data_IF_947743541761
#
_entry.id   IF_947743541761
#
_cell.length_a   1.000
_cell.length_b   1.000
_cell.length_c   1.000
_cell.angle_alpha   90.00
_cell.angle_beta   90.00
_cell.angle_gamma   90.00
#
_symmetry.space_group_name_H-M   'P 1'
#
loop_
_entity.id
_entity.type
_entity.pdbx_description
1 polymer ?
#
# COMPACT_ATOMS: atom_id res chain seq x y z
N UNK A 1 -24.21 20.15 17.96
CA UNK A 1 -24.54 19.89 16.78
C UNK A 1 -23.35 18.21 16.80
N UNK A 2 -23.75 17.36 17.05
CA UNK A 2 -22.31 16.68 17.05
C UNK A 2 -22.42 15.70 16.00
N UNK A 3 -21.85 16.10 14.79
CA UNK A 3 -21.17 15.04 13.19
C UNK A 3 -21.36 13.69 13.85
N UNK A 4 -22.10 12.69 13.31
CA UNK A 4 -22.24 11.43 13.21
C UNK A 4 -20.80 11.15 12.86
N UNK A 5 -19.79 10.28 13.47
CA UNK A 5 -18.45 9.95 12.37
C UNK A 5 -18.70 9.44 11.45
N UNK A 6 -18.22 9.86 10.36
CA UNK A 6 -18.35 8.98 9.21
C UNK A 6 -17.76 7.65 9.55
N UNK A 7 -18.85 6.48 8.61
CA UNK A 7 -19.07 5.83 8.43
C UNK A 7 -17.46 4.66 8.05
N UNK A 8 -16.88 5.67 7.22
CA UNK A 8 -16.02 5.48 6.15
C UNK A 8 -14.95 4.95 7.44
N UNK A 9 -14.43 5.99 8.14
CA UNK A 9 -13.48 6.36 8.73
C UNK A 9 -13.16 5.68 10.51
N UNK A 10 -14.31 5.19 10.92
CA UNK A 10 -14.40 3.94 11.49
C UNK A 10 -13.84 2.74 11.37
N UNK A 11 -14.36 2.31 9.99
CA UNK A 11 -13.73 1.11 9.24
C UNK A 11 -12.38 1.04 9.04
N UNK A 12 -11.60 1.68 8.68
CA UNK A 12 -10.16 1.99 8.60
C UNK A 12 -9.59 1.99 10.25
N UNK A 13 -9.89 2.42 10.72
CA UNK A 13 -9.47 2.54 12.15
C UNK A 13 -9.88 1.07 13.09
N UNK A 14 -11.22 0.87 12.81
CA UNK A 14 -11.16 -1.10 13.32
C UNK A 14 -10.61 -1.79 12.81
N UNK A 15 -10.28 -1.79 11.78
CA UNK A 15 -9.53 -3.19 10.99
C UNK A 15 -7.79 -2.99 11.29
N UNK A 16 -7.24 -1.47 11.54
CA UNK A 16 -6.05 -1.62 12.50
C UNK A 16 -5.74 -1.89 14.00
N UNK A 17 -6.84 -1.52 14.51
CA UNK A 17 -6.79 -2.04 15.95
C UNK A 17 -7.07 -3.63 15.48
N UNK A 18 -7.65 -4.36 14.87
CA UNK A 18 -7.95 -6.03 14.78
C UNK A 18 -6.37 -6.12 14.91
N UNK A 19 -5.87 -5.77 13.64
CA UNK A 19 -4.29 -6.04 13.34
C UNK A 19 -3.07 -5.40 14.55
N UNK A 20 -3.42 -5.00 14.90
CA UNK A 20 -2.47 -4.13 16.65
C UNK A 20 -2.81 -5.47 17.05
N UNK A 21 -4.07 -5.79 17.86
CA UNK A 21 -4.13 -6.64 18.76
C UNK A 21 -3.85 -8.17 18.44
N UNK A 22 -3.27 -8.76 17.14
CA UNK A 22 -3.56 -9.78 16.53
C UNK A 22 -4.46 -10.73 16.30
N UNK A 23 -5.85 -10.10 16.43
CA UNK A 23 -6.81 -10.75 15.89
C UNK A 23 -7.09 -11.05 14.29
N UNK A 24 -6.53 -10.21 13.46
CA UNK A 24 -6.34 -10.08 12.22
C UNK A 24 -4.64 -10.69 11.16
N UNK A 25 -4.82 -11.48 10.53
CA UNK A 25 -3.24 -11.55 9.96
C UNK A 25 -3.77 -11.74 8.23
N UNK A 26 -4.53 -11.69 7.84
CA UNK A 26 -4.78 -12.25 6.77
C UNK A 26 -4.45 -11.21 5.23
N UNK A 27 -4.97 -11.32 4.04
CA UNK A 27 -5.12 -10.46 3.05
C UNK A 27 -5.99 -9.11 3.60
N UNK A 28 -5.72 -7.78 3.36
CA UNK A 28 -6.45 -6.41 3.09
C UNK A 28 -7.56 -6.24 2.52
N UNK A 29 -7.17 -7.11 1.18
CA UNK A 29 -8.19 -6.59 0.51
C UNK A 29 -10.02 -6.89 1.03
N UNK A 30 -10.65 -5.53 0.85
CA UNK A 30 -12.10 -5.51 1.01
C UNK A 30 -12.33 -5.25 2.79
N UNK A 31 -11.50 -5.37 3.30
CA UNK A 31 -11.87 -5.40 4.78
C UNK A 31 -12.25 -3.56 5.22
N UNK A 32 -11.74 -2.57 4.76
CA UNK A 32 -12.45 -1.17 5.22
C UNK A 32 -13.13 -0.45 3.85
N UNK A 33 -14.04 -0.53 3.35
CA UNK A 33 -14.69 -0.22 2.26
C UNK A 33 -15.06 1.42 2.39
N UNK A 34 -14.59 2.00 1.04
CA UNK A 34 -14.57 3.48 1.04
C UNK A 34 -13.03 3.79 1.87
N UNK A 35 -11.68 3.22 2.48
CA UNK A 35 -10.83 3.55 2.46
C UNK A 35 -9.75 4.03 2.01
N UNK A 36 -8.56 4.55 1.61
CA UNK A 36 -7.58 4.22 1.15
C UNK A 36 -6.80 3.43 2.10
N UNK A 37 -6.26 2.18 0.60
CA UNK A 37 -4.95 1.42 1.08
C UNK A 37 -3.61 1.57 0.45
N UNK A 38 -2.85 1.42 1.14
CA UNK A 38 -1.23 1.75 0.98
C UNK A 38 -0.44 1.11 1.05
N UNK A 39 0.63 0.88 -0.06
CA UNK A 39 1.88 -0.30 0.09
C UNK A 39 2.76 0.42 1.12
N UNK A 40 3.09 0.01 1.60
CA UNK A 40 4.41 0.43 2.85
C UNK A 40 5.98 0.27 2.62
N UNK A 41 6.85 1.47 2.14
CA UNK A 41 8.42 0.99 2.13
C UNK A 41 9.03 1.94 3.43
N UNK A 42 9.78 1.47 4.01
CA UNK A 42 10.67 1.75 5.12
C UNK A 42 11.89 1.55 4.85
N UNK A 43 12.91 3.10 5.20
CA UNK A 43 14.14 3.05 4.93
C UNK A 43 14.71 4.07 6.12
N UNK A 44 16.50 3.61 6.02
CA UNK A 44 17.19 4.72 6.34
C UNK A 44 16.69 6.02 5.92
N UNK A 45 16.93 6.85 6.63
CA UNK A 45 17.20 8.14 6.33
C UNK A 45 17.92 8.95 5.08
N UNK A 46 19.24 7.76 5.19
CA UNK A 46 20.50 8.42 4.02
C UNK A 46 19.98 8.38 2.75
N UNK A 47 19.19 7.33 2.69
CA UNK A 47 18.38 6.92 1.51
C UNK A 47 16.95 7.76 1.08
N UNK A 48 16.50 8.37 2.34
CA UNK A 48 15.01 8.47 1.89
C UNK A 48 14.73 9.73 0.72
N UNK A 49 16.16 10.66 0.16
CA UNK A 49 15.32 11.54 -0.28
C UNK A 49 15.72 10.91 -1.76
N UNK A 50 17.03 9.80 -1.98
CA UNK A 50 17.08 9.59 -2.95
C UNK A 50 15.97 8.17 -3.52
N UNK A 51 14.71 7.77 -2.88
CA UNK A 51 13.94 7.37 -2.72
C UNK A 51 12.74 7.85 -3.00
N UNK A 52 12.50 9.23 -2.61
CA UNK A 52 11.29 10.09 -3.23
C UNK A 52 11.83 10.85 -4.32
N UNK A 53 12.92 10.93 -4.69
CA UNK A 53 13.10 11.31 -6.21
C UNK A 53 13.06 10.28 -7.22
N UNK A 54 13.53 8.76 -6.87
CA UNK A 54 12.95 7.86 -7.59
C UNK A 54 11.46 7.85 -8.06
N UNK A 55 10.69 8.27 -6.43
CA UNK A 55 9.16 7.70 -6.38
C UNK A 55 8.96 8.41 -7.54
N UNK A 56 9.02 9.97 -7.12
CA UNK A 56 8.50 11.33 -8.39
C UNK A 56 9.16 10.94 -9.82
N UNK A 57 10.29 10.40 -10.03
CA UNK A 57 10.40 10.38 -11.50
C UNK A 57 9.66 9.01 -12.06
N UNK A 58 8.90 8.00 -11.03
CA UNK A 58 8.01 7.36 -11.58
C UNK A 58 6.40 7.34 -10.66
N UNK A 59 6.17 8.52 -11.09
CA UNK A 59 4.80 9.08 -10.47
C UNK A 59 3.72 7.85 -10.35
N UNK A 60 3.62 7.33 -11.49
CA UNK A 60 2.48 6.13 -12.10
C UNK A 60 2.83 4.56 -10.84
N UNK A 61 4.04 4.02 -10.91
CA UNK A 61 4.11 2.94 -10.18
C UNK A 61 4.13 3.01 -8.85
N UNK A 62 4.98 4.21 -8.02
CA UNK A 62 4.65 4.76 -7.19
C UNK A 62 4.34 6.19 -6.44
N UNK A 63 3.26 6.32 -6.42
CA UNK A 63 2.67 7.78 -5.99
C UNK A 63 2.71 7.93 -4.64
N UNK A 64 3.30 8.80 -3.84
CA UNK A 64 3.45 9.04 -3.01
C UNK A 64 2.31 9.34 -2.46
N UNK A 65 1.56 9.18 -1.41
CA UNK A 65 0.26 9.51 -0.56
C UNK A 65 1.13 10.70 1.00
N UNK A 66 2.08 10.06 1.08
CA UNK A 66 2.61 10.03 2.44
C UNK A 66 4.40 9.44 2.82
N UNK A 67 4.57 11.05 3.93
CA UNK A 67 5.84 10.71 4.37
C UNK A 67 6.35 10.88 5.63
N UNK A 68 7.05 9.91 6.68
CA UNK A 68 6.72 10.07 8.22
C UNK A 68 7.80 11.07 8.23
N UNK A 69 7.95 11.40 9.25
CA UNK A 69 9.46 12.39 9.78
C UNK A 69 10.14 10.55 10.40
N UNK A 70 11.80 11.80 10.60
CA UNK A 70 12.81 10.23 10.89
C UNK A 70 12.33 9.47 12.38
N UNK A 71 12.18 8.46 12.21
CA UNK A 71 11.83 7.87 13.19
C UNK A 71 10.22 7.36 14.13
N UNK A 72 9.72 8.47 13.80
CA UNK A 72 8.21 9.02 13.99
C UNK A 72 7.20 7.42 13.13
N UNK A 73 6.90 7.09 14.35
CA UNK A 73 6.13 5.70 13.44
C UNK A 73 4.87 5.88 12.80
N UNK A 74 3.98 7.56 13.31
CA UNK A 74 2.76 7.55 13.32
C UNK A 74 3.19 8.71 11.37
N UNK A 75 1.58 8.57 11.06
CA UNK A 75 1.25 9.22 10.16
C UNK A 75 0.14 10.06 10.05
N UNK A 76 -0.15 10.99 10.95
CA UNK A 76 -1.44 11.91 11.16
C UNK A 76 -2.92 11.89 10.22
N UNK A 77 -1.95 12.42 8.69
CA UNK A 77 -2.50 12.54 7.65
C UNK A 77 -3.32 11.00 7.10
N UNK A 78 -3.58 9.78 7.52
CA UNK A 78 -3.79 8.65 6.63
C UNK A 78 -4.21 8.26 8.23
N UNK A 79 -4.41 8.54 9.26
CA UNK A 79 -5.11 7.98 10.38
C UNK A 79 -4.34 8.51 11.77
N UNK A 80 -5.09 9.07 12.62
CA UNK A 80 -4.53 9.82 13.71
C UNK A 80 -4.07 9.32 15.03
N UNK A 81 -4.51 7.93 14.83
CA UNK A 81 -3.72 6.92 15.98
C UNK A 81 -3.33 5.69 15.21
N UNK A 82 -2.51 5.98 13.97
CA UNK A 82 -1.68 5.00 13.07
C UNK A 82 -0.47 4.93 13.92
N UNK A 83 -0.36 2.99 13.75
CA UNK A 83 1.27 3.18 14.18
C UNK A 83 1.55 2.53 13.27
N UNK A 84 2.64 2.39 12.47
CA UNK A 84 2.81 1.39 11.34
C UNK A 84 3.95 0.49 11.77
N UNK A 85 4.34 0.18 12.87
CA UNK A 85 5.07 -0.98 13.36
C UNK A 85 4.00 -1.89 13.97
N UNK A 86 2.59 -1.89 14.07
CA UNK A 86 1.81 -2.44 14.43
C UNK A 86 0.61 -2.66 13.29
N UNK A 87 0.44 -1.83 12.75
CA UNK A 87 -1.34 -1.86 12.14
C UNK A 87 -1.60 -2.75 10.81
N UNK A 88 -0.39 -3.15 10.30
CA UNK A 88 -0.50 -3.68 8.91
C UNK A 88 -0.14 -5.42 9.43
N UNK A 89 -0.95 -6.50 8.83
CA UNK A 89 -1.02 -7.77 8.92
C UNK A 89 0.42 -8.60 9.26
N UNK A 90 0.74 -8.23 8.47
CA UNK A 90 2.40 -8.41 7.57
C UNK A 90 3.42 -7.93 7.30
N UNK A 91 4.78 -8.05 7.52
CA UNK A 91 5.84 -6.72 7.29
C UNK A 91 6.57 -7.85 6.22
N UNK A 92 7.86 -7.33 5.58
CA UNK A 92 8.87 -8.13 4.87
C UNK A 92 9.94 -7.30 5.23
N UNK A 93 11.05 -7.87 5.96
CA UNK A 93 12.13 -7.39 6.46
C UNK A 93 13.32 -7.66 5.92
N UNK A 94 14.07 -6.61 5.10
CA UNK A 94 14.92 -6.70 3.87
C UNK A 94 16.38 -6.70 4.63
N UNK A 95 17.68 -7.20 4.46
CA UNK A 95 18.85 -6.55 4.66
C UNK A 95 19.85 -7.44 3.93
N UNK A 96 20.11 -6.55 3.25
CA UNK A 96 21.13 -6.39 1.99
C UNK A 96 20.61 -7.10 0.60
N UNK A 97 19.46 -6.68 0.11
CA UNK A 97 18.50 -7.24 -0.71
C UNK A 97 17.71 -8.67 -0.48
N UNK A 98 18.35 -9.25 0.70
CA UNK A 98 17.81 -10.36 0.97
C UNK A 98 16.61 -10.60 1.72
N UNK A 99 15.55 -11.18 2.12
CA UNK A 99 14.21 -10.93 2.91
C UNK A 99 14.58 -12.54 4.02
N UNK A 100 14.96 -11.53 5.47
CA UNK A 100 15.27 -12.23 6.47
C UNK A 100 14.45 -13.16 7.47
N UNK A 101 12.85 -11.61 7.26
CA UNK A 101 12.03 -12.12 8.38
C UNK A 101 11.20 -11.62 7.86
N UNK A 102 9.61 -12.13 8.08
CA UNK A 102 8.11 -11.74 7.74
C UNK A 102 7.02 -11.54 9.08
N UNK A 103 7.90 -10.90 9.86
CA UNK A 103 6.84 -10.74 11.42
C UNK A 103 5.87 -9.78 10.96
N UNK A 104 4.54 -10.28 12.03
CA UNK A 104 3.51 -9.25 12.37
C UNK A 104 3.85 -7.87 13.48
N UNK A 105 5.04 -7.91 13.66
CA UNK A 105 5.20 -6.22 14.40
C UNK A 105 6.52 -5.66 13.56
N UNK A 106 7.21 -4.69 13.89
CA UNK A 106 8.08 -4.15 12.98
C UNK A 106 9.09 -3.59 14.37
N UNK A 107 8.74 -3.37 15.22
CA UNK A 107 9.00 -2.02 16.75
C UNK A 107 10.55 -3.32 17.43
N UNK A 108 10.92 -4.28 17.03
CA UNK A 108 12.23 -4.79 17.33
C UNK A 108 12.91 -4.65 16.54
N UNK A 109 12.55 -4.12 15.16
CA UNK A 109 13.66 -3.37 14.00
C UNK A 109 13.97 -2.30 13.64
N UNK A 110 13.24 -1.22 14.38
CA UNK A 110 12.55 0.19 13.80
C UNK A 110 13.88 1.01 14.69
N UNK A 111 14.07 2.16 14.06
CA UNK A 111 15.17 2.60 14.19
C UNK A 111 14.82 4.20 14.44
N UNK A 112 15.73 5.13 15.03
CA UNK A 112 15.50 6.47 15.09
C UNK A 112 15.17 7.76 13.68
N UNK A 113 15.97 6.53 12.72
CA UNK A 113 16.34 7.11 11.23
C UNK A 113 15.59 6.93 10.48
N UNK A 114 14.55 6.04 10.75
CA UNK A 114 13.60 5.09 9.55
C UNK A 114 12.65 6.22 8.81
N UNK A 115 12.70 6.37 7.90
CA UNK A 115 11.39 6.85 7.28
C UNK A 115 10.79 6.37 6.21
N UNK A 116 9.29 6.18 6.50
CA UNK A 116 8.20 5.34 6.32
C UNK A 116 7.63 6.29 4.92
N UNK A 117 7.43 5.78 3.97
CA UNK A 117 6.27 5.95 2.15
C UNK A 117 5.01 5.23 2.51
N UNK A 118 4.05 5.84 2.59
CA UNK A 118 3.10 4.90 1.94
C UNK A 118 2.87 5.57 0.57
N UNK A 119 2.54 4.81 -0.13
CA UNK A 119 2.40 4.30 -1.69
C UNK A 119 1.24 4.52 -1.75
N UNK A 120 0.44 4.90 -3.28
CA UNK A 120 -0.85 4.49 -3.40
C UNK A 120 -0.93 3.28 -3.65
N UNK A 121 -2.00 2.91 -3.40
CA UNK A 121 -2.54 1.33 -4.16
C UNK A 121 -3.65 1.58 -5.06
N UNK A 122 -3.53 0.59 -5.86
CA UNK A 122 -4.33 0.35 -6.77
C UNK A 122 -6.58 -0.05 -6.55
N UNK A 123 -5.82 -0.41 -5.32
CA UNK A 123 -7.36 -0.79 -4.79
C UNK A 123 -8.56 0.40 -5.07
N UNK A 124 -8.02 1.95 -5.29
CA UNK A 124 -9.26 3.01 -5.33
C UNK A 124 -10.25 2.47 -6.55
N UNK A 125 -9.19 2.38 -7.30
CA UNK A 125 -10.17 2.02 -9.00
C UNK A 125 -11.01 0.92 -8.90
N UNK A 126 -10.25 -0.44 -8.10
CA UNK A 126 -10.76 -1.82 -8.08
C UNK A 126 -12.25 -1.55 -7.11
N UNK A 127 -12.83 -0.67 -6.37
CA UNK A 127 -13.59 0.18 -5.63
C UNK A 127 -14.56 0.63 -7.21
N UNK A 128 -14.14 1.15 -7.92
CA UNK A 128 -14.84 1.85 -8.91
C UNK A 128 -15.26 0.69 -10.12
N UNK A 129 -14.38 0.15 -10.43
CA UNK A 129 -14.46 -0.94 -11.48
C UNK A 129 -15.85 -2.23 -11.03
N UNK A 130 -15.77 -2.42 -9.13
CA UNK A 130 -17.28 -3.48 -9.30
C UNK A 130 -18.58 -2.37 -8.87
N UNK A 131 -18.07 -1.16 -8.90
CA UNK A 131 -19.56 -0.38 -8.83
C UNK A 131 -19.98 -0.44 -10.30
N UNK A 132 -19.06 -0.17 -11.35
CA UNK A 132 -19.72 -0.50 -12.77
C UNK A 132 -19.85 -1.65 -13.23
N UNK A 133 -19.84 -2.90 -12.09
CA UNK A 133 -19.98 -4.12 -12.20
C UNK A 133 -19.46 -4.93 -13.42
N UNK A 134 -18.06 -4.46 -13.64
CA UNK A 134 -16.55 -5.73 -13.54
C UNK A 134 -16.12 -6.01 -12.49
N UNK A 135 -16.28 -7.66 -13.09
CA UNK A 135 -16.00 -8.93 -11.74
C UNK A 135 -14.13 -8.36 -12.18
N UNK A 136 -14.03 -8.41 -10.65
CA UNK A 136 -12.36 -8.66 -10.58
C UNK A 136 -12.16 -10.14 -10.18
N UNK A 137 -11.44 -11.09 -10.70
CA UNK A 137 -11.61 -12.63 -10.80
C UNK A 137 -10.72 -12.81 -9.34
N UNK A 138 -9.28 -11.95 -9.41
CA UNK A 138 -9.08 -12.45 -7.98
C UNK A 138 -9.87 -12.21 -6.54
N UNK A 139 -10.70 -11.35 -6.55
CA UNK A 139 -11.27 -10.87 -5.16
C UNK A 139 -12.70 -12.65 -5.81
N UNK A 140 -13.06 -12.84 -6.55
CA UNK A 140 -13.97 -13.86 -6.57
C UNK A 140 -13.29 -15.03 -6.18
N UNK A 141 -12.34 -15.52 -6.98
CA UNK A 141 -11.32 -16.74 -5.82
C UNK A 141 -10.82 -16.63 -4.96
N UNK A 142 -10.91 -15.63 -3.99
CA UNK A 142 -10.47 -15.32 -2.75
C UNK A 142 -8.83 -15.13 -2.91
N UNK A 143 -8.17 -14.41 -3.92
CA UNK A 143 -6.77 -14.80 -4.10
C UNK A 143 -5.92 -13.29 -3.73
N UNK A 144 -5.41 -13.12 -3.90
CA UNK A 144 -4.16 -12.06 -4.03
C UNK A 144 -4.17 -11.51 -5.59
N UNK A 145 -4.16 -10.12 -6.52
CA UNK A 145 -3.69 -9.98 -7.36
C UNK A 145 -2.75 -10.35 -7.69
N UNK A 146 -2.41 -11.14 -8.89
CA UNK A 146 -1.36 -11.50 -9.23
C UNK A 146 -0.56 -10.07 -9.83
N UNK A 147 0.68 -10.20 -9.72
CA UNK A 147 1.92 -9.24 -9.80
C UNK A 147 2.70 -9.81 -10.52
N UNK A 148 3.31 -9.35 -11.36
CA UNK A 148 4.89 -9.37 -12.32
C UNK A 148 5.77 -8.57 -12.47
N UNK A 149 6.65 -8.74 -12.52
CA UNK A 149 8.25 -8.19 -12.91
C UNK A 149 8.41 -8.20 -14.40
N UNK A 150 8.08 -6.89 -14.93
CA UNK A 150 8.16 -6.81 -16.31
C UNK A 150 9.83 -6.74 -16.81
N UNK A 151 9.82 -6.43 -18.12
CA UNK A 151 10.88 -6.02 -18.71
C UNK A 151 11.57 -4.53 -18.88
N UNK A 152 10.25 -3.70 -18.56
CA UNK A 152 10.00 -2.31 -18.72
C UNK A 152 10.89 -1.56 -17.38
N UNK A 153 11.51 -0.63 -17.51
CA UNK A 153 12.48 -0.35 -16.50
C UNK A 153 11.92 1.02 -16.00
N UNK A 154 12.01 1.27 -14.52
CA UNK A 154 11.74 2.65 -14.03
C UNK A 154 13.25 3.14 -14.01
N UNK A 155 12.96 4.74 -14.08
CA UNK A 155 14.03 5.93 -14.21
C UNK A 155 14.80 5.79 -13.14
N UNK A 156 15.78 5.22 -13.03
CA UNK A 156 16.60 5.35 -11.84
C UNK A 156 16.76 6.71 -11.18
N UNK A 157 17.52 6.44 -9.90
CA UNK A 157 17.75 8.06 -8.87
C UNK A 157 18.35 7.49 -7.83
N UNK A 158 19.28 7.68 -7.38
CA UNK A 158 20.37 7.64 -6.10
C UNK A 158 20.57 6.01 -6.53
N UNK A 159 20.51 5.45 -5.97
CA UNK A 159 20.95 3.93 -5.69
C UNK A 159 19.53 3.01 -6.14
N UNK A 160 18.59 3.56 -6.45
CA UNK A 160 17.40 2.41 -6.85
C UNK A 160 17.24 2.76 -8.08
N UNK A 161 17.07 1.78 -8.72
CA UNK A 161 16.70 1.13 -10.21
C UNK A 161 16.10 -0.49 -10.06
N UNK A 162 15.30 -0.24 -11.08
CA UNK A 162 14.91 -1.39 -11.13
C UNK A 162 13.80 -1.98 -12.36
N UNK A 163 13.17 -3.32 -12.28
CA UNK A 163 11.99 -2.85 -13.68
C UNK A 163 10.25 -2.98 -12.90
N UNK A 164 9.66 -2.17 -13.56
CA UNK A 164 8.59 -1.87 -13.13
C UNK A 164 7.59 -2.98 -13.06
N UNK A 165 6.89 -3.21 -12.03
CA UNK A 165 5.91 -4.42 -11.41
C UNK A 165 4.65 -3.42 -11.72
N UNK A 166 3.80 -4.93 -12.35
CA UNK A 166 2.41 -4.71 -12.84
C UNK A 166 1.49 -5.60 -11.81
N UNK A 167 0.17 -4.99 -11.94
CA UNK A 167 -0.97 -5.80 -11.44
C UNK A 167 -1.40 -6.21 -12.48
N UNK A 168 -1.93 -7.87 -12.76
CA UNK A 168 -3.11 -8.41 -13.68
C UNK A 168 -4.30 -8.57 -13.53
N UNK A 169 -5.29 -7.50 -14.32
CA UNK A 169 -6.89 -8.14 -14.02
C UNK A 169 -7.26 -8.76 -15.30
N UNK A 170 -7.77 -9.76 -14.90
CA UNK A 170 -7.98 -10.32 -16.18
C UNK A 170 -10.09 -9.98 -16.66
N UNK A 171 -10.07 -9.57 -17.49
CA UNK A 171 -11.41 -8.55 -17.75
C UNK A 171 -11.84 -9.48 -19.27
N UNK A 172 -13.09 -9.24 -19.49
CA UNK A 172 -13.49 -8.91 -20.95
C UNK A 172 -13.60 -8.59 -22.07
N UNK A 173 -13.16 -8.85 -23.34
CA UNK A 173 -13.31 -7.28 -23.87
C UNK A 173 -13.92 -6.06 -23.76
N UNK A 174 -15.33 -6.54 -23.27
CA UNK A 174 -15.84 -4.88 -23.08
C UNK A 174 -15.13 -4.58 -22.10
N UNK A 175 -15.64 -5.13 -21.13
CA UNK A 175 -15.47 -4.80 -19.83
C UNK A 175 -13.85 -4.47 -19.70
N UNK A 176 -12.71 -4.48 -20.43
CA UNK A 176 -11.63 -3.90 -20.69
C UNK A 176 -11.37 -2.51 -20.93
N UNK A 177 -12.17 -2.59 -21.96
CA UNK A 177 -12.53 -0.89 -22.80
C UNK A 177 -13.46 0.03 -21.48
N UNK A 178 -14.13 -0.46 -20.77
CA UNK A 178 -14.62 0.17 -19.64
C UNK A 178 -13.66 0.41 -18.46
N UNK A 179 -12.98 -0.58 -18.11
CA UNK A 179 -11.91 -0.41 -17.40
C UNK A 179 -10.60 0.50 -17.34
N UNK A 180 -10.74 0.59 -18.77
CA UNK A 180 -9.58 1.64 -19.53
C UNK A 180 -10.34 3.52 -18.99
N UNK A 181 -11.64 3.51 -19.43
CA UNK A 181 -12.54 4.65 -19.42
C UNK A 181 -12.22 4.98 -17.60
N UNK A 182 -12.86 3.94 -17.00
CA UNK A 182 -12.77 4.24 -15.35
C UNK A 182 -11.55 4.43 -14.66
N UNK A 183 -10.31 3.90 -15.14
CA UNK A 183 -8.78 4.14 -14.09
C UNK A 183 -8.14 5.05 -15.16
N UNK A 184 -8.24 6.19 -16.24
CA UNK A 184 -7.43 6.80 -16.72
C UNK A 184 -7.58 8.24 -15.79
#
# INVERSE_FOLDING_TARGET
>A
MHSKPDRSIEAGRRERLRIRSRDFSGPTAGLAPGNVQSNLVILPQALAHDFLRFAQANSKPCPVLAVSEPGDPRLPMLGEDLDIRTDLPRYRVWRRGELVEEPPDISHVWRDDLVSFALGCSFSFEHALLEDGIELRHMTCGSNVPMYRTNMPCRPAGPFAGPLVVSMRSLKPGDAIRAIQITS
#
